data_IF_858822117816
#
_entry.id   IF_858822117816
#
_cell.length_a   1.000
_cell.length_b   1.000
_cell.length_c   1.000
_cell.angle_alpha   90.00
_cell.angle_beta   90.00
_cell.angle_gamma   90.00
#
_symmetry.space_group_name_H-M   'P 1'
#
loop_
_entity.id
_entity.type
_entity.pdbx_description
1 polymer ?
#
# COMPACT_ATOMS: atom_id res chain seq x y z
N UNK A 1 12.63 6.65 0.13
CA UNK A 1 11.49 5.72 -0.90
C UNK A 1 10.71 7.03 -0.69
N UNK A 2 9.74 7.07 -2.12
CA UNK A 2 8.82 8.07 -1.96
C UNK A 2 7.71 8.15 -2.34
N UNK A 3 6.98 7.01 -1.45
CA UNK A 3 5.42 6.59 -1.47
C UNK A 3 5.09 6.52 -0.30
N UNK A 4 4.22 6.19 -0.02
CA UNK A 4 3.61 6.18 1.24
C UNK A 4 2.94 4.08 1.39
N UNK A 5 2.53 3.82 2.50
CA UNK A 5 2.14 2.56 2.68
C UNK A 5 0.73 2.21 3.37
N UNK A 6 -0.26 2.41 3.25
CA UNK A 6 -1.24 1.53 4.01
C UNK A 6 -1.00 0.04 4.34
N UNK A 7 -0.86 -0.33 5.78
CA UNK A 7 -0.67 -1.95 5.79
C UNK A 7 -1.92 -2.08 6.59
N UNK A 8 -1.90 -3.66 6.75
CA UNK A 8 -2.92 -4.50 7.23
C UNK A 8 -4.02 -4.33 6.42
N UNK A 9 -3.80 -4.16 5.21
CA UNK A 9 -5.07 -4.32 4.39
C UNK A 9 -6.08 -5.42 4.90
N UNK A 10 -7.08 -5.19 4.83
CA UNK A 10 -8.54 -5.94 5.07
C UNK A 10 -7.94 -6.71 6.71
N UNK A 11 -7.07 -6.42 7.40
CA UNK A 11 -6.84 -7.51 8.67
C UNK A 11 -7.98 -6.69 9.77
N UNK A 12 -8.37 -5.58 9.90
CA UNK A 12 -9.35 -4.83 10.42
C UNK A 12 -10.44 -3.93 9.89
N UNK A 13 -11.76 -3.80 11.22
CA UNK A 13 -12.41 -3.67 10.14
C UNK A 13 -12.35 -2.04 9.47
N UNK A 14 -11.46 -0.90 10.10
CA UNK A 14 -11.03 0.22 9.28
C UNK A 14 -10.00 0.63 8.60
N UNK A 15 -9.58 -0.86 8.14
CA UNK A 15 -8.27 -0.70 6.91
C UNK A 15 -8.80 -1.37 6.07
N UNK A 16 -9.96 -1.37 5.52
CA UNK A 16 -10.56 -1.69 4.21
C UNK A 16 -9.91 -1.08 3.10
N UNK A 17 -9.98 -1.71 2.00
CA UNK A 17 -9.38 -1.30 0.45
C UNK A 17 -10.43 0.46 0.16
N UNK A 18 -11.82 0.72 0.82
CA UNK A 18 -12.37 1.82 0.43
C UNK A 18 -11.32 3.22 1.34
N UNK A 19 -11.22 2.48 2.73
CA UNK A 19 -10.82 3.52 3.84
C UNK A 19 -8.97 3.88 3.25
N UNK A 20 -8.21 3.14 2.51
CA UNK A 20 -7.14 3.14 2.02
C UNK A 20 -7.06 3.42 0.43
N UNK A 21 -8.12 3.72 -0.20
CA UNK A 21 -8.74 4.73 -0.99
C UNK A 21 -8.49 6.15 -0.84
N UNK A 22 -9.37 6.88 -0.10
CA UNK A 22 -9.79 7.68 0.94
C UNK A 22 -8.77 8.23 1.13
N UNK A 23 -7.79 7.58 2.30
CA UNK A 23 -6.62 8.00 2.76
C UNK A 23 -5.43 8.31 1.50
N UNK A 24 -5.31 7.95 0.28
CA UNK A 24 -4.56 8.04 -0.56
C UNK A 24 -4.55 9.57 -1.32
N UNK A 25 -6.09 9.57 -1.32
CA UNK A 25 -6.83 10.80 -2.01
C UNK A 25 -5.89 11.99 -0.93
N UNK A 26 -5.94 11.78 0.74
CA UNK A 26 -5.71 13.13 1.46
C UNK A 26 -4.30 13.11 1.60
N UNK A 27 -3.29 12.26 1.40
CA UNK A 27 -1.82 12.14 1.33
C UNK A 27 -1.26 12.72 0.30
N UNK A 28 -2.33 12.59 -1.10
CA UNK A 28 -1.70 13.10 -1.97
C UNK A 28 0.10 12.32 -2.75
N UNK A 29 0.26 11.48 -2.26
CA UNK A 29 1.60 10.79 -2.88
C UNK A 29 1.49 9.60 -3.45
N UNK A 30 2.16 9.22 -4.27
CA UNK A 30 1.97 7.62 -4.39
C UNK A 30 2.18 6.67 -3.59
N UNK A 31 1.33 5.71 -3.13
CA UNK A 31 0.64 4.72 -2.14
C UNK A 31 0.76 3.54 -2.67
N UNK A 32 0.85 2.89 -1.67
CA UNK A 32 0.57 1.25 -1.31
C UNK A 32 -0.13 0.53 -0.62
N UNK A 33 -1.31 -0.37 -0.57
CA UNK A 33 -2.00 -1.21 0.43
C UNK A 33 -1.48 -2.21 -0.02
N UNK A 34 -1.63 -2.95 1.44
CA UNK A 34 -0.96 -4.28 1.51
C UNK A 34 -1.26 -4.68 2.74
N UNK A 35 -1.11 -5.97 2.72
CA UNK A 35 -1.46 -7.03 3.55
C UNK A 35 -0.15 -7.30 4.52
N UNK A 36 -0.86 -8.48 5.09
CA UNK A 36 0.43 -9.16 6.06
C UNK A 36 1.35 -10.28 5.13
N UNK A 37 0.77 -10.61 3.80
CA UNK A 37 1.62 -11.46 3.15
C UNK A 37 2.55 -10.76 1.73
N UNK A 38 2.36 -9.63 1.84
CA UNK A 38 3.26 -8.26 1.30
C UNK A 38 4.12 -7.75 1.66
N UNK A 39 5.10 -7.32 0.74
CA UNK A 39 6.20 -6.89 1.20
C UNK A 39 6.73 -5.99 0.03
N UNK A 40 7.62 -4.71 0.28
CA UNK A 40 7.98 -4.14 -0.83
C UNK A 40 9.61 -3.82 -0.53
N UNK A 41 10.35 -4.37 -1.53
CA UNK A 41 11.90 -4.26 -1.74
C UNK A 41 11.90 -2.33 -2.59
N UNK A 42 13.19 -2.21 -2.34
CA UNK A 42 14.02 -1.11 -2.25
C UNK A 42 15.36 -1.50 -2.49
N UNK A 43 15.65 -1.43 -3.44
CA UNK A 43 16.69 -1.10 -4.04
C UNK A 43 17.44 -0.38 -5.36
N UNK A 44 18.92 0.08 -5.10
CA UNK A 44 18.75 1.17 -6.25
C UNK A 44 18.28 1.88 -6.43
N UNK A 45 16.78 2.58 -5.84
CA UNK A 45 15.74 3.42 -6.13
C UNK A 45 14.68 2.18 -7.35
N UNK A 46 15.02 0.86 -7.50
CA UNK A 46 13.97 0.27 -7.91
C UNK A 46 13.23 -0.29 -7.10
N UNK A 47 11.50 -0.36 -7.25
CA UNK A 47 10.64 -0.52 -5.88
C UNK A 47 10.23 -2.00 -6.68
N UNK A 48 10.40 -3.40 -5.87
CA UNK A 48 9.76 -4.39 -6.30
C UNK A 48 8.53 -4.77 -4.93
N UNK A 49 7.17 -5.50 -5.74
CA UNK A 49 6.06 -5.90 -4.82
C UNK A 49 6.77 -7.00 -4.78
N UNK A 50 6.93 -8.11 -3.71
CA UNK A 50 6.92 -9.02 -3.33
C UNK A 50 5.71 -9.51 -2.45
N UNK A 51 4.70 -10.64 -3.02
CA UNK A 51 3.44 -10.90 -2.44
C UNK A 51 2.87 -11.83 -2.62
N UNK A 52 2.23 -12.52 -1.85
CA UNK A 52 1.64 -14.11 -1.56
C UNK A 52 0.11 -13.73 -1.55
N UNK A 53 -0.30 -12.35 -0.94
CA UNK A 53 -1.51 -11.95 -0.48
C UNK A 53 -1.80 -10.54 -1.56
N UNK A 54 -2.49 -9.53 -0.79
CA UNK A 54 -3.48 -8.94 -1.67
C UNK A 54 -2.57 -7.63 -1.38
N UNK A 55 -2.42 -7.04 -2.46
CA UNK A 55 -2.21 -5.53 -2.58
C UNK A 55 -2.31 -4.75 -3.32
N UNK A 56 -2.70 -3.60 -3.51
CA UNK A 56 -2.89 -2.55 -4.66
C UNK A 56 -2.28 -1.21 -4.69
N UNK A 57 -1.71 -0.58 -5.69
CA UNK A 57 -1.25 0.30 -5.99
C UNK A 57 -1.68 1.74 -5.99
N UNK A 58 -2.15 2.58 -5.26
CA UNK A 58 -3.03 3.98 -5.33
C UNK A 58 -2.13 5.21 -5.85
N UNK A 59 -2.78 5.72 -6.96
CA UNK A 59 -2.63 6.66 -7.70
C UNK A 59 -2.99 7.80 -7.31
N UNK A 60 -2.49 8.81 -6.82
CA UNK A 60 -3.19 10.41 -7.58
C UNK A 60 -3.35 10.81 -8.26
#
# INVERSE_FOLDING_TARGET
VDFSIFPHLDLFPTNTLADAERWADEIGVPSYAIDEQTAIKVVDGVVDVISEGHWKRLWV
#
